data_IF_059232985144
#
_entry.id   IF_059232985144
#
_cell.length_a   1.000
_cell.length_b   1.000
_cell.length_c   1.000
_cell.angle_alpha   90.00
_cell.angle_beta   90.00
_cell.angle_gamma   90.00
#
_symmetry.space_group_name_H-M   'P 1'
#
loop_
_entity.id
_entity.type
_entity.pdbx_description
1 polymer ?
#
# COMPACT_ATOMS: atom_id res chain seq x y z
N UNK A 1 39.36 8.01 -2.71
CA UNK A 1 38.28 8.44 -1.77
C UNK A 1 36.82 8.52 -2.52
N UNK A 2 36.54 7.07 -2.56
CA UNK A 2 35.01 7.14 -3.16
C UNK A 2 33.69 7.16 -2.00
N UNK A 3 33.11 8.26 -2.25
CA UNK A 3 32.14 8.85 -1.90
C UNK A 3 31.32 7.78 -1.17
N UNK A 4 31.07 7.09 -0.10
CA UNK A 4 30.01 6.04 0.06
C UNK A 4 28.63 6.41 -0.24
N UNK A 5 28.08 5.28 -1.43
CA UNK A 5 26.50 5.45 -1.74
C UNK A 5 25.37 5.81 -0.87
N UNK A 6 24.93 7.66 -1.11
CA UNK A 6 24.09 8.21 -0.50
C UNK A 6 23.26 6.57 0.01
N UNK A 7 23.00 6.55 0.90
CA UNK A 7 21.51 5.50 1.16
C UNK A 7 20.47 5.73 0.62
N UNK A 8 19.64 5.40 -0.05
CA UNK A 8 18.65 5.68 -0.57
C UNK A 8 17.77 6.04 0.18
N UNK A 9 17.44 7.36 0.50
CA UNK A 9 16.17 7.68 1.48
C UNK A 9 14.86 6.90 1.43
N UNK A 10 13.85 6.76 1.78
CA UNK A 10 12.58 5.92 1.62
C UNK A 10 11.84 6.82 1.44
N UNK A 11 10.79 6.91 0.52
CA UNK A 11 9.50 7.55 0.55
C UNK A 11 9.05 8.04 2.08
N UNK A 12 8.74 7.07 3.03
CA UNK A 12 8.25 6.76 4.45
C UNK A 12 8.94 8.01 5.54
N UNK A 13 10.29 8.22 4.91
CA UNK A 13 11.09 9.32 5.99
C UNK A 13 10.29 10.65 5.56
N UNK A 14 9.65 10.78 4.90
CA UNK A 14 9.15 12.43 4.65
C UNK A 14 7.74 12.53 6.05
N UNK A 15 7.56 11.25 5.87
CA UNK A 15 6.45 11.72 7.36
C UNK A 15 6.85 11.18 8.83
N UNK A 16 8.29 10.33 8.63
CA UNK A 16 8.86 9.63 10.16
C UNK A 16 9.86 10.24 10.95
N UNK A 17 10.75 10.90 9.46
CA UNK A 17 12.02 11.17 9.79
C UNK A 17 12.26 11.99 8.93
N UNK A 18 11.67 13.58 8.97
CA UNK A 18 11.19 14.97 8.48
C UNK A 18 12.04 15.90 9.19
N UNK A 19 13.40 16.09 9.09
CA UNK A 19 13.62 17.27 10.29
C UNK A 19 13.49 18.56 9.56
N UNK A 20 12.65 18.88 8.54
CA UNK A 20 12.86 20.13 8.12
C UNK A 20 11.39 20.49 8.17
N UNK A 21 10.51 19.40 9.26
CA UNK A 21 9.15 19.68 9.36
C UNK A 21 8.48 19.01 10.32
N UNK A 22 9.39 19.41 11.98
CA UNK A 22 9.15 18.38 13.05
C UNK A 22 8.16 18.26 13.25
N UNK A 23 6.79 19.15 13.68
CA UNK A 23 5.96 19.23 14.31
C UNK A 23 5.06 18.36 13.36
N UNK A 24 5.27 18.23 12.18
CA UNK A 24 4.27 17.20 11.23
C UNK A 24 4.57 15.59 11.59
N UNK A 25 5.78 15.70 11.67
CA UNK A 25 6.52 14.20 11.66
C UNK A 25 6.22 13.67 13.29
N UNK A 26 6.21 14.58 14.06
CA UNK A 26 5.92 14.16 15.78
C UNK A 26 4.34 13.45 15.89
N UNK A 27 3.46 14.64 14.71
CA UNK A 27 1.86 14.31 14.71
C UNK A 27 1.71 13.24 13.93
N UNK A 28 2.41 12.72 12.72
CA UNK A 28 2.28 11.52 11.99
C UNK A 28 2.79 10.28 13.27
N UNK A 29 3.42 10.70 13.77
CA UNK A 29 4.40 9.25 15.05
C UNK A 29 3.48 9.22 16.19
N UNK A 30 2.57 10.03 16.43
CA UNK A 30 1.66 9.62 17.25
C UNK A 30 0.33 9.15 17.27
N UNK A 31 0.34 9.38 15.92
CA UNK A 31 -1.36 8.97 15.26
C UNK A 31 -0.91 7.36 14.84
N UNK A 32 0.53 6.90 14.28
CA UNK A 32 0.86 5.31 14.09
C UNK A 32 0.97 4.80 15.81
N UNK A 33 1.25 5.39 16.82
CA UNK A 33 1.50 4.91 18.05
C UNK A 33 -0.08 4.66 18.62
N UNK A 34 -0.96 4.91 18.02
CA UNK A 34 -2.15 4.34 18.22
C UNK A 34 -2.50 2.75 17.51
N UNK A 35 -1.58 2.54 16.66
CA UNK A 35 -1.95 1.29 16.03
C UNK A 35 -0.50 -0.06 16.83
N UNK A 36 0.10 0.47 17.56
CA UNK A 36 1.00 -0.29 18.57
C UNK A 36 2.55 -0.13 17.39
N UNK A 37 2.89 0.85 16.77
CA UNK A 37 4.32 0.82 16.41
C UNK A 37 4.66 1.86 17.45
N UNK A 38 5.77 1.54 17.03
CA UNK A 38 6.92 2.58 18.47
C UNK A 38 7.53 3.31 17.40
N UNK A 39 7.74 4.77 17.88
CA UNK A 39 8.84 5.80 17.40
C UNK A 39 9.96 5.14 16.81
N UNK A 40 10.49 4.11 17.14
CA UNK A 40 12.18 3.37 16.84
C UNK A 40 11.96 2.78 15.78
N UNK A 41 10.33 1.97 15.42
CA UNK A 41 10.31 1.11 14.34
C UNK A 41 9.95 1.64 13.35
N UNK A 42 9.64 3.26 13.75
CA UNK A 42 9.05 4.03 12.37
C UNK A 42 10.22 4.86 11.95
N UNK A 43 10.95 5.83 12.70
CA UNK A 43 11.93 6.06 12.48
C UNK A 43 13.67 5.20 12.28
N UNK A 44 13.51 3.83 12.37
CA UNK A 44 14.38 3.06 12.11
C UNK A 44 15.27 2.56 10.79
N UNK A 45 14.53 3.54 9.85
CA UNK A 45 15.10 3.17 8.55
C UNK A 45 14.22 1.54 7.60
N UNK A 46 13.43 0.90 8.16
CA UNK A 46 12.28 0.17 7.67
C UNK A 46 11.46 0.73 6.77
N UNK A 47 11.23 -0.07 5.28
CA UNK A 47 10.47 0.35 4.23
C UNK A 47 9.04 -0.23 4.79
N UNK A 48 8.06 1.07 4.53
CA UNK A 48 6.52 0.65 4.58
C UNK A 48 6.40 0.19 3.39
N UNK A 49 5.55 -0.94 3.61
CA UNK A 49 5.20 -1.68 2.49
C UNK A 49 3.54 -1.58 2.87
N UNK A 50 3.04 -0.91 1.49
CA UNK A 50 1.24 -0.97 1.36
C UNK A 50 1.20 -2.31 0.59
N UNK A 51 -0.16 -2.82 1.43
CA UNK A 51 -1.07 -4.16 1.07
C UNK A 51 -2.22 -3.91 0.60
N UNK A 52 -2.44 -3.50 -0.68
CA UNK A 52 -3.40 -3.02 -1.68
C UNK A 52 -4.26 -3.90 -1.40
N UNK A 53 -5.80 -3.96 -0.37
CA UNK A 53 -6.66 -5.50 -0.61
C UNK A 53 -7.59 -5.29 -1.18
N UNK A 54 -7.75 -5.75 -2.12
CA UNK A 54 -9.05 -6.36 -3.11
C UNK A 54 -10.24 -7.32 -2.68
N UNK A 55 -9.74 -7.62 -1.41
CA UNK A 55 -10.49 -8.99 -1.13
C UNK A 55 -11.71 -8.26 -0.05
N UNK A 56 -13.14 -8.79 -0.59
CA UNK A 56 -13.79 -8.20 0.42
C UNK A 56 -15.33 -9.25 -0.06
N UNK A 57 -16.19 -9.23 0.85
CA UNK A 57 -17.80 -10.14 0.81
C UNK A 57 -18.24 -9.56 -0.65
N UNK A 58 -18.11 -8.43 -0.88
CA UNK A 58 -19.04 -8.04 -2.00
C UNK A 58 -18.18 -8.30 -3.26
N UNK A 59 -17.22 -9.40 -3.35
CA UNK A 59 -16.23 -9.08 -4.59
C UNK A 59 -15.48 -11.00 -4.21
N UNK A 60 -16.57 -11.29 -4.94
CA UNK A 60 -16.12 -13.26 -4.22
C UNK A 60 -15.34 -13.45 -4.92
N UNK A 61 -14.60 -13.21 -6.37
CA UNK A 61 -13.69 -13.72 -6.95
C UNK A 61 -12.35 -13.11 -6.50
N UNK A 62 -12.45 -12.33 -4.96
CA UNK A 62 -11.22 -11.86 -4.63
C UNK A 62 -11.13 -12.18 -2.87
N UNK A 63 -12.47 -13.02 -2.71
CA UNK A 63 -12.81 -13.18 -0.88
C UNK A 63 -11.32 -14.15 -0.56
N UNK A 64 -10.70 -14.71 -1.25
CA UNK A 64 -9.82 -15.53 -0.59
C UNK A 64 -8.69 -14.79 -0.12
N UNK A 65 -8.35 -13.41 -0.60
CA UNK A 65 -7.49 -12.49 -0.43
C UNK A 65 -7.79 -11.90 0.99
N UNK A 66 -8.88 -12.02 1.79
CA UNK A 66 -9.07 -11.58 3.13
C UNK A 66 -8.02 -12.33 4.40
N UNK A 67 -7.90 -13.73 3.47
CA UNK A 67 -7.43 -14.56 4.70
C UNK A 67 -5.52 -14.77 4.40
N UNK A 68 -5.31 -14.21 3.17
CA UNK A 68 -4.01 -14.64 2.30
C UNK A 68 -2.92 -12.82 3.24
N UNK A 69 -3.72 -12.03 3.13
CA UNK A 69 -3.31 -11.16 3.97
C UNK A 69 -2.82 -11.00 5.03
N UNK A 70 -2.99 -11.83 5.96
CA UNK A 70 -2.28 -11.89 7.28
C UNK A 70 -0.28 -12.48 6.76
N UNK A 71 -0.66 -13.74 5.91
CA UNK A 71 0.49 -13.82 5.33
C UNK A 71 1.24 -13.22 4.76
N UNK A 72 1.15 -12.71 3.98
CA UNK A 72 1.55 -10.98 3.69
C UNK A 72 2.11 -10.53 4.38
N UNK A 73 1.47 -10.04 5.82
CA UNK A 73 1.91 -8.98 6.82
C UNK A 73 3.33 -10.41 7.36
N UNK A 74 3.19 -11.21 8.03
CA UNK A 74 4.20 -11.76 7.99
C UNK A 74 5.38 -12.42 6.84
N UNK A 75 5.11 -12.26 5.64
CA UNK A 75 6.28 -12.14 4.65
C UNK A 75 7.01 -10.62 4.71
N UNK A 76 6.11 -9.32 4.69
CA UNK A 76 6.49 -8.58 4.96
C UNK A 76 7.22 -7.90 6.02
N UNK A 77 6.70 -8.33 7.17
CA UNK A 77 7.51 -8.21 8.24
C UNK A 77 8.68 -8.71 8.56
N UNK A 78 8.81 -10.42 8.39
CA UNK A 78 9.71 -11.13 8.47
C UNK A 78 11.08 -10.65 7.12
N UNK A 79 10.89 -10.01 6.28
CA UNK A 79 11.72 -9.19 5.46
C UNK A 79 12.14 -8.23 5.70
N UNK A 80 11.47 -7.64 7.18
CA UNK A 80 12.16 -6.39 8.07
C UNK A 80 11.46 -5.23 7.44
N UNK A 81 10.17 -5.32 6.66
CA UNK A 81 9.09 -3.76 6.39
C UNK A 81 8.28 -3.82 7.20
N UNK A 82 7.27 -2.84 7.30
CA UNK A 82 6.14 -2.19 8.01
C UNK A 82 4.92 -2.43 6.83
N UNK A 83 4.37 -3.65 7.27
CA UNK A 83 3.13 -3.86 6.46
C UNK A 83 1.92 -2.79 6.99
N UNK A 84 1.40 -1.72 5.72
CA UNK A 84 0.26 -1.29 6.35
C UNK A 84 -1.00 -1.81 5.15
N UNK A 85 -1.86 -2.01 5.39
CA UNK A 85 -2.95 -2.42 5.03
C UNK A 85 -4.19 -1.43 4.72
N UNK A 86 -4.59 -1.36 3.28
CA UNK A 86 -5.43 -0.28 3.18
C UNK A 86 -6.90 -1.20 2.15
N UNK A 87 -7.96 -1.08 2.03
CA UNK A 87 -9.05 -1.34 0.98
C UNK A 87 -9.13 -1.16 0.22
N UNK A 88 -9.12 -1.46 -1.31
CA UNK A 88 -9.35 -0.72 -2.77
C UNK A 88 -10.91 -0.79 -2.73
N UNK A 89 -11.81 0.14 -3.35
CA UNK A 89 -12.87 -0.16 -4.33
C UNK A 89 -13.16 -1.51 -4.71
N UNK A 90 -14.48 -2.08 -3.93
CA UNK A 90 -15.05 -3.51 -4.36
C UNK A 90 -15.29 -3.53 -5.52
N UNK A 91 -15.32 -4.37 -6.07
CA UNK A 91 -15.41 -4.30 -7.81
C UNK A 91 -15.99 -5.57 -7.83
N UNK A 92 -17.50 -6.22 -8.52
CA UNK A 92 -18.11 -7.52 -9.22
C UNK A 92 -18.33 -7.33 -10.17
N UNK A 93 -17.74 -8.17 -11.30
CA UNK A 93 -18.21 -8.20 -12.66
C UNK A 93 -19.73 -8.47 -12.69
N UNK A 94 -20.04 -9.53 -12.10
CA UNK A 94 -21.18 -10.45 -11.75
C UNK A 94 -22.65 -9.90 -11.68
N UNK A 95 -22.33 -9.11 -10.67
CA UNK A 95 -23.93 -8.70 -10.29
C UNK A 95 -24.03 -7.75 -10.04
N UNK A 96 -23.01 -6.15 -10.79
CA UNK A 96 -23.10 -5.09 -10.59
C UNK A 96 -23.49 -4.75 -12.12
N UNK A 97 -24.31 -3.49 -11.78
CA UNK A 97 -24.65 -3.24 -13.38
C UNK A 97 -24.59 -1.71 -12.85
N UNK A 98 -24.80 -0.65 -14.18
CA UNK A 98 -24.23 -1.04 -15.70
C UNK A 98 -23.16 -1.11 -16.06
N UNK A 99 -21.55 -0.57 -15.06
CA UNK A 99 -20.75 -1.04 -16.24
C UNK A 99 -19.27 -1.01 -14.81
N UNK A 100 -18.92 -2.66 -14.97
CA UNK A 100 -17.58 -2.86 -14.64
C UNK A 100 -16.45 -2.06 -15.06
N UNK A 101 -16.27 -1.55 -15.81
CA UNK A 101 -15.25 -0.59 -16.80
C UNK A 101 -15.07 0.80 -15.96
N UNK A 102 -16.43 1.64 -15.11
CA UNK A 102 -16.43 2.76 -14.31
C UNK A 102 -15.92 2.35 -13.23
N UNK A 103 -16.48 1.04 -12.80
CA UNK A 103 -15.53 0.27 -11.05
C UNK A 103 -14.49 0.37 -11.44
N UNK A 104 -14.06 -0.25 -12.27
CA UNK A 104 -12.51 -0.29 -12.92
C UNK A 104 -11.68 0.87 -12.76
N UNK A 105 -11.79 1.79 -13.40
CA UNK A 105 -11.54 3.10 -13.40
C UNK A 105 -11.59 4.20 -11.77
N UNK A 106 -12.80 3.76 -11.11
CA UNK A 106 -12.99 4.31 -9.76
C UNK A 106 -11.58 3.73 -9.00
N UNK A 107 -11.65 2.33 -9.16
CA UNK A 107 -10.46 1.61 -8.36
C UNK A 107 -9.16 2.02 -8.83
N UNK A 108 -8.94 2.10 -10.25
CA UNK A 108 -7.81 2.66 -10.39
C UNK A 108 -7.28 4.10 -9.82
N UNK A 109 -7.99 5.21 -9.66
CA UNK A 109 -8.09 6.62 -9.54
C UNK A 109 -8.00 6.51 -8.15
N UNK A 110 -8.75 5.79 -7.50
CA UNK A 110 -8.83 6.06 -6.03
C UNK A 110 -6.75 5.14 -5.74
N UNK A 111 -6.62 4.29 -6.27
CA UNK A 111 -5.82 3.69 -5.91
C UNK A 111 -3.95 4.66 -5.67
N UNK A 112 -4.34 5.45 -6.99
CA UNK A 112 -3.50 6.21 -7.57
C UNK A 112 -3.82 6.87 -6.27
N UNK A 113 -4.70 7.92 -5.98
CA UNK A 113 -4.44 8.70 -4.89
C UNK A 113 -4.34 8.20 -3.58
N UNK A 114 -4.22 7.39 -3.30
CA UNK A 114 -3.34 6.83 -2.02
C UNK A 114 -2.61 6.42 -2.38
N UNK A 115 -1.83 5.72 -3.39
CA UNK A 115 -0.28 5.78 -3.54
C UNK A 115 0.78 6.80 -3.51
N UNK A 116 -0.08 8.24 -3.98
CA UNK A 116 0.50 9.08 -3.96
C UNK A 116 0.51 9.87 -2.80
N UNK A 117 -0.95 9.92 -2.06
CA UNK A 117 -0.91 10.93 -0.86
C UNK A 117 -0.69 10.13 0.45
N UNK A 118 0.12 8.66 0.63
CA UNK A 118 0.91 7.97 1.34
C UNK A 118 2.19 7.65 1.03
N UNK A 119 3.31 8.22 1.95
CA UNK A 119 4.67 8.15 1.79
C UNK A 119 5.20 6.61 1.85
N UNK A 120 4.49 5.36 1.24
CA UNK A 120 4.91 4.12 0.94
C UNK A 120 5.89 3.81 0.41
N UNK A 121 6.97 3.09 0.80
CA UNK A 121 7.96 2.65 -0.03
C UNK A 121 7.77 1.36 -0.88
N UNK A 122 6.80 0.98 -0.85
CA UNK A 122 6.32 -0.41 -1.69
C UNK A 122 4.50 -0.99 -1.68
N UNK A 123 4.31 -1.41 -2.49
CA UNK A 123 2.99 -1.98 -3.01
C UNK A 123 2.97 -3.33 -3.05
N UNK A 124 2.36 -4.16 -2.29
CA UNK A 124 1.78 -6.07 -3.30
C UNK A 124 0.29 -5.18 -2.95
N UNK A 125 -0.05 -6.00 -4.07
CA UNK A 125 -1.54 -5.86 -4.92
C UNK A 125 -1.88 -7.12 -5.12
N UNK A 126 -2.92 -7.02 -4.13
CA UNK A 126 -4.01 -8.18 -4.27
C UNK A 126 -4.49 -8.68 -5.40
N UNK A 127 -4.26 -9.23 -6.03
CA UNK A 127 -5.58 -9.27 -7.50
C UNK A 127 -5.74 -10.49 -8.10
N UNK A 128 -7.13 -10.47 -8.35
CA UNK A 128 -7.69 -11.68 -9.11
C UNK A 128 -9.04 -11.82 -9.96
N UNK A 129 -9.28 -11.06 -10.31
CA UNK A 129 -10.22 -10.60 -11.29
C UNK A 129 -10.02 -9.88 -12.44
N UNK A 130 -10.70 -9.51 -13.64
CA UNK A 130 -10.36 -8.82 -14.51
C UNK A 130 -10.46 -7.47 -14.48
N UNK A 131 -10.81 -6.86 -13.42
CA UNK A 131 -11.50 -5.96 -13.15
C UNK A 131 -10.33 -5.18 -12.64
N UNK A 132 -9.91 -5.89 -11.35
CA UNK A 132 -8.70 -5.37 -10.51
C UNK A 132 -7.85 -5.77 -10.29
N UNK A 133 -7.25 -6.57 -11.46
CA UNK A 133 -5.62 -6.99 -11.91
C UNK A 133 -5.28 -5.62 -13.12
N UNK A 134 -6.37 -5.19 -13.61
CA UNK A 134 -5.57 -4.26 -14.60
C UNK A 134 -5.93 -2.53 -13.92
N UNK A 135 -6.80 -2.53 -12.98
CA UNK A 135 -6.86 -1.31 -12.37
C UNK A 135 -5.77 -1.66 -11.64
N UNK A 136 -5.12 -2.23 -10.66
CA UNK A 136 -3.76 -1.80 -9.69
C UNK A 136 -2.78 -1.77 -10.19
N UNK A 137 -2.98 -2.77 -11.24
CA UNK A 137 -1.34 -2.71 -12.15
C UNK A 137 -0.95 -1.02 -12.95
N UNK A 138 -1.93 -0.34 -13.40
CA UNK A 138 -2.43 0.71 -14.12
C UNK A 138 -2.09 1.60 -12.66
N UNK A 139 -2.83 1.65 -11.59
CA UNK A 139 -2.19 2.86 -10.32
C UNK A 139 -0.67 2.51 -9.93
N UNK A 140 -0.31 1.14 -9.59
CA UNK A 140 1.13 1.47 -9.39
C UNK A 140 2.09 1.45 -10.45
N UNK A 141 1.88 1.78 -12.10
CA UNK A 141 2.33 1.86 -12.84
C UNK A 141 2.64 3.16 -13.12
N UNK A 142 1.02 4.24 -12.98
CA UNK A 142 1.03 5.68 -12.77
C UNK A 142 1.96 6.58 -11.44
N UNK A 143 2.05 6.17 -10.52
CA UNK A 143 2.80 6.40 -9.70
C UNK A 143 4.75 6.09 -9.41
N UNK A 144 4.96 5.00 -10.58
CA UNK A 144 6.22 4.09 -10.81
C UNK A 144 6.57 4.16 -9.27
N UNK A 145 6.01 3.25 -8.30
CA UNK A 145 6.34 3.05 -6.90
C UNK A 145 6.84 1.26 -6.64
N UNK A 146 7.62 0.86 -6.77
CA UNK A 146 7.96 -0.91 -6.32
C UNK A 146 6.75 -1.25 -5.99
N UNK A 147 6.50 -2.55 -6.96
CA UNK A 147 5.01 -3.36 -6.64
C UNK A 147 4.97 -4.57 -6.90
N UNK A 148 4.58 -6.04 -6.25
CA UNK A 148 4.27 -6.68 -6.29
C UNK A 148 2.97 -7.26 -6.54
N UNK A 149 2.34 -8.23 -7.62
CA UNK A 149 1.34 -8.77 -7.88
C UNK A 149 1.12 -9.95 -7.36
N UNK A 150 0.28 -10.40 -6.69
CA UNK A 150 -0.48 -11.71 -5.83
C UNK A 150 -1.34 -11.65 -6.19
N UNK A 151 -1.33 -13.28 -6.96
CA UNK A 151 -2.96 -13.44 -7.97
C UNK A 151 -3.36 -15.22 -7.15
#
# INVERSE_FOLDING_TARGET
MTTPPKSRRFRSQAWFDNPDNADMTALYIERYLNYGFTQGELQGGKPIIGIAQTGSDLSPCNRAHVDWVRRVRDGITAAGGIPLEFPIHPIQETGKRPTASIDRNLAYLSLVEVLHGYPLDGVVLTIGCDKTTPACLMAAATVDIPAIALS
#
